data_IF_097607302561
#
_entry.id   IF_097607302561
#
_cell.length_a   1.000
_cell.length_b   1.000
_cell.length_c   1.000
_cell.angle_alpha   90.00
_cell.angle_beta   90.00
_cell.angle_gamma   90.00
#
_symmetry.space_group_name_H-M   'P 1'
#
loop_
_entity.id
_entity.type
_entity.pdbx_description
1 polymer ?
#
# COMPACT_ATOMS: atom_id res chain seq x y z
N UNK A 1 -3.38 0.13 -21.26
CA UNK A 1 -2.63 0.21 -20.27
C UNK A 1 -3.56 -0.77 -18.99
N UNK A 2 -2.68 -1.89 -19.21
CA UNK A 2 -3.30 -2.57 -17.93
C UNK A 2 -3.09 -2.78 -16.35
N UNK A 3 -3.83 -2.42 -15.36
CA UNK A 3 -3.27 -2.20 -14.41
C UNK A 3 -3.74 -3.25 -13.53
N UNK A 4 -3.18 -3.89 -12.52
CA UNK A 4 -3.89 -5.15 -11.53
C UNK A 4 -3.84 -4.05 -10.06
N UNK A 5 -5.04 -4.00 -9.92
CA UNK A 5 -5.12 -3.83 -8.76
C UNK A 5 -5.41 -4.76 -7.38
N UNK A 6 -4.84 -4.69 -6.28
CA UNK A 6 -4.39 -5.83 -5.68
C UNK A 6 -3.64 -5.57 -4.64
N UNK A 7 -3.53 -6.29 -3.44
CA UNK A 7 -2.56 -6.12 -1.86
C UNK A 7 -1.52 -6.13 -2.63
N UNK A 8 -0.61 -5.44 -1.89
CA UNK A 8 1.24 -5.71 -1.83
C UNK A 8 1.89 -6.88 -1.68
N UNK A 9 2.18 -7.72 -2.38
CA UNK A 9 2.99 -8.95 -1.98
C UNK A 9 4.12 -8.71 -1.11
N UNK A 10 4.62 -9.50 -0.37
CA UNK A 10 5.59 -9.08 0.47
C UNK A 10 6.63 -9.64 -0.02
N UNK A 11 7.11 -10.13 -1.10
CA UNK A 11 8.26 -10.07 -2.19
C UNK A 11 8.35 -8.70 -3.09
N UNK A 12 7.44 -8.05 -2.88
CA UNK A 12 6.74 -6.76 -3.39
C UNK A 12 7.44 -5.55 -2.59
N UNK A 13 8.15 -5.90 -1.78
CA UNK A 13 8.71 -4.26 -0.47
C UNK A 13 9.06 -3.71 -1.33
N UNK A 14 10.54 -4.84 -2.41
CA UNK A 14 11.17 -3.35 -3.50
C UNK A 14 10.28 -2.00 -4.22
N UNK A 15 9.54 -3.19 -4.73
CA UNK A 15 8.55 -1.66 -5.53
C UNK A 15 7.62 -1.00 -4.77
N UNK A 16 7.47 -1.62 -3.36
CA UNK A 16 6.51 -0.45 -2.85
C UNK A 16 7.60 0.96 -1.98
N UNK A 17 8.88 0.42 -1.88
CA UNK A 17 9.48 1.65 -1.44
C UNK A 17 10.49 2.88 -2.64
N UNK A 18 10.58 2.16 -3.36
CA UNK A 18 11.12 2.56 -4.92
C UNK A 18 9.68 3.35 -5.11
N UNK A 19 8.55 2.99 -5.25
CA UNK A 19 7.12 4.30 -5.53
C UNK A 19 7.75 5.14 -4.38
N UNK A 20 7.88 5.00 -3.10
CA UNK A 20 7.48 5.88 -1.64
C UNK A 20 8.84 7.19 -2.09
N UNK A 21 9.73 6.25 -2.29
CA UNK A 21 11.44 6.96 -2.97
C UNK A 21 11.19 8.26 -4.00
N UNK A 22 10.56 7.72 -5.29
CA UNK A 22 10.62 8.56 -6.40
C UNK A 22 9.33 9.35 -6.22
N UNK A 23 8.32 9.14 -6.20
CA UNK A 23 6.96 9.63 -6.22
C UNK A 23 6.35 10.60 -4.38
N UNK A 24 6.72 10.23 -3.67
CA UNK A 24 5.99 10.72 -2.36
C UNK A 24 7.70 11.88 -2.04
N UNK A 25 8.60 10.78 -1.13
CA UNK A 25 9.65 11.42 -0.28
C UNK A 25 10.68 10.73 -0.23
N UNK A 26 12.24 10.79 -0.65
CA UNK A 26 13.36 10.44 -1.08
C UNK A 26 13.55 10.09 0.60
N UNK A 27 13.14 10.71 1.57
CA UNK A 27 14.07 10.31 3.36
C UNK A 27 12.62 9.66 3.82
N UNK A 28 11.50 8.94 3.46
CA UNK A 28 10.21 8.70 3.85
C UNK A 28 10.89 7.76 5.24
N UNK A 29 10.16 7.86 6.05
CA UNK A 29 10.69 6.73 6.93
C UNK A 29 10.78 5.45 6.71
N UNK A 30 9.90 5.08 5.78
CA UNK A 30 9.94 3.56 5.41
C UNK A 30 10.96 3.49 4.14
N UNK A 31 11.35 4.26 3.86
CA UNK A 31 12.36 3.74 2.70
C UNK A 31 13.98 3.97 3.91
N UNK A 32 13.70 4.60 4.75
CA UNK A 32 15.00 4.70 5.70
C UNK A 32 15.00 2.88 6.63
N UNK A 33 13.91 2.92 7.15
CA UNK A 33 13.66 1.72 7.97
C UNK A 33 12.31 0.81 7.55
N UNK A 34 13.12 -0.53 7.13
CA UNK A 34 12.07 -1.32 7.06
C UNK A 34 11.54 -2.08 7.84
N UNK A 35 11.97 -1.89 9.22
CA UNK A 35 11.07 -2.41 10.67
C UNK A 35 9.76 -1.23 10.75
N UNK A 36 10.14 -0.30 10.60
CA UNK A 36 8.90 0.95 10.71
C UNK A 36 7.84 0.46 9.60
N UNK A 37 8.10 0.30 8.88
CA UNK A 37 7.35 0.02 7.30
C UNK A 37 6.77 -1.73 8.28
N UNK A 38 7.66 -2.42 8.25
CA UNK A 38 7.01 -3.43 8.68
C UNK A 38 5.95 -3.55 10.42
N UNK A 39 6.30 -2.98 10.93
CA UNK A 39 5.39 -2.17 12.63
C UNK A 39 4.26 -1.79 12.24
N UNK A 40 4.33 -0.96 11.20
CA UNK A 40 2.89 -0.47 10.81
C UNK A 40 1.75 -1.13 9.45
N UNK A 41 2.32 -1.75 8.92
CA UNK A 41 1.67 -2.00 7.58
C UNK A 41 1.96 -3.80 7.44
N UNK A 42 2.96 -4.33 8.07
CA UNK A 42 3.28 -5.95 7.36
C UNK A 42 1.91 -6.85 8.33
N UNK A 43 1.47 -7.62 7.39
CA UNK A 43 0.39 -8.21 8.17
C UNK A 43 0.53 -9.84 8.16
N UNK A 44 1.59 -10.57 9.27
CA UNK A 44 1.84 -11.56 9.12
C UNK A 44 0.95 -13.06 8.88
N UNK A 45 -0.57 -12.68 8.69
CA UNK A 45 -1.39 -13.52 9.41
C UNK A 45 -2.10 -13.87 7.76
N UNK A 46 -1.62 -12.79 6.76
CA UNK A 46 -2.43 -12.85 5.41
C UNK A 46 -1.34 -12.80 4.30
N UNK A 47 -0.22 -12.63 5.04
CA UNK A 47 1.26 -13.13 4.19
C UNK A 47 1.57 -11.55 3.14
N UNK A 48 1.13 -10.30 4.05
CA UNK A 48 1.04 -8.87 2.69
C UNK A 48 1.63 -8.26 3.62
N UNK A 49 1.82 -7.10 2.68
CA UNK A 49 1.45 -5.72 3.37
C UNK A 49 0.37 -5.12 2.99
N UNK A 50 -0.54 -4.45 4.22
CA UNK A 50 -1.29 -3.48 3.64
C UNK A 50 -1.43 -2.49 3.12
N UNK A 51 -0.94 -2.67 2.08
CA UNK A 51 -1.43 -1.26 1.06
C UNK A 51 -1.96 -2.25 0.31
N UNK A 52 -2.87 -1.36 -0.74
CA UNK A 52 -3.89 -1.73 -1.91
C UNK A 52 -2.56 -0.95 -2.68
N UNK A 53 -2.75 -1.66 -4.03
CA UNK A 53 -1.49 -0.92 -4.94
C UNK A 53 -1.97 -1.36 -6.55
N UNK A 54 -1.44 -0.38 -7.11
CA UNK A 54 -2.15 -1.12 -8.98
C UNK A 54 -0.46 -0.96 -9.40
N UNK A 55 -0.45 -2.01 -10.05
CA UNK A 55 0.79 -2.44 -10.59
C UNK A 55 0.60 -2.40 -12.16
N UNK A 56 1.35 -1.85 -12.19
CA UNK A 56 1.32 -1.85 -14.02
C UNK A 56 2.01 -2.49 -14.57
N UNK A 57 1.05 -3.72 -15.37
CA UNK A 57 1.82 -4.75 -15.94
C UNK A 57 2.81 -5.03 -17.18
N UNK A 58 2.81 -3.39 -17.59
CA UNK A 58 3.87 -3.54 -18.90
C UNK A 58 5.14 -2.99 -17.76
N UNK A 59 5.23 -1.75 -17.51
CA UNK A 59 6.45 -1.37 -16.70
C UNK A 59 6.99 -2.19 -15.86
N UNK A 60 6.26 -3.30 -14.78
CA UNK A 60 6.33 -3.83 -14.14
C UNK A 60 7.11 -3.19 -12.47
N UNK A 61 6.31 -1.74 -12.50
CA UNK A 61 6.08 -1.10 -11.46
C UNK A 61 4.86 -0.41 -10.80
N UNK A 62 4.85 -0.19 -9.60
CA UNK A 62 3.51 0.99 -8.80
C UNK A 62 3.05 1.79 -9.83
N UNK A 63 2.09 2.31 -9.71
CA UNK A 63 1.67 3.66 -10.64
C UNK A 63 0.76 4.39 -9.15
N UNK A 64 0.17 3.75 -8.23
CA UNK A 64 -0.29 4.01 -6.97
C UNK A 64 -0.36 2.87 -6.13
N UNK A 65 -0.31 3.49 -4.69
CA UNK A 65 -0.29 2.99 -3.53
C UNK A 65 -1.42 3.42 -2.70
N UNK A 66 -2.33 2.43 -1.72
CA UNK A 66 -2.73 3.40 -0.73
C UNK A 66 -2.43 2.36 0.41
N UNK A 67 -2.01 2.87 1.41
CA UNK A 67 -1.22 2.03 3.20
C UNK A 67 -2.64 2.35 3.96
N UNK A 68 -2.92 1.44 4.67
CA UNK A 68 -4.09 0.98 5.77
C UNK A 68 -3.44 0.38 6.86
N UNK A 69 -3.73 0.76 8.00
CA UNK A 69 -3.36 0.09 9.54
C UNK A 69 -5.19 -0.44 9.54
N UNK A 70 -5.14 -1.50 10.06
CA UNK A 70 -5.94 -2.64 10.60
C UNK A 70 -5.76 -2.09 12.15
N UNK A 71 -7.67 -1.64 12.72
CA UNK A 71 -7.24 -1.34 14.38
C UNK A 71 -7.29 -2.78 15.09
N UNK A 72 -7.91 -3.65 14.81
CA UNK A 72 -7.93 -4.98 14.90
C UNK A 72 -6.23 -5.72 15.17
N UNK A 73 -5.42 -5.20 14.84
CA UNK A 73 -3.69 -5.49 14.81
C UNK A 73 -3.36 -5.16 16.65
N UNK A 74 -3.87 -3.94 16.62
CA UNK A 74 -3.00 -3.51 17.75
C UNK A 74 -4.38 -3.48 18.77
N UNK A 75 -5.73 -3.87 18.83
CA UNK A 75 -6.86 -4.15 19.59
C UNK A 75 -7.12 -5.43 20.27
N UNK A 76 -7.43 -6.34 21.36
CA UNK A 76 -8.72 -7.43 21.10
C UNK A 76 -10.05 -6.97 21.08
N UNK A 77 -9.88 -5.68 20.46
CA UNK A 77 -11.85 -5.11 19.83
C UNK A 77 -11.94 -5.74 18.85
N UNK A 78 -12.95 -6.44 18.24
CA UNK A 78 -13.12 -6.66 17.15
C UNK A 78 -13.38 -5.22 16.33
N UNK A 79 -12.75 -4.50 16.48
CA UNK A 79 -13.44 -3.10 15.68
C UNK A 79 -12.92 -3.30 13.84
N UNK A 80 -14.05 -3.59 12.84
CA UNK A 80 -13.37 -3.19 11.79
C UNK A 80 -12.87 -1.84 11.44
N UNK A 81 -13.05 -0.95 11.84
CA UNK A 81 -12.29 0.12 12.11
C UNK A 81 -10.85 0.10 11.19
N UNK A 82 -10.64 0.81 10.27
CA UNK A 82 -9.18 0.99 9.53
C UNK A 82 -9.02 2.32 9.44
N UNK A 83 -7.68 2.73 9.50
CA UNK A 83 -6.98 4.17 8.80
C UNK A 83 -6.02 3.96 7.67
N UNK A 84 -6.44 5.13 7.04
CA UNK A 84 -5.55 5.08 5.87
C UNK A 84 -4.39 6.06 6.21
N UNK A 85 -2.88 5.57 5.90
CA UNK A 85 -2.02 5.99 6.27
C UNK A 85 -1.51 6.60 5.18
N UNK A 86 -1.10 6.32 3.83
CA UNK A 86 -0.22 6.57 2.38
C UNK A 86 -1.25 6.50 1.67
N UNK A 87 -1.75 8.15 1.17
CA UNK A 87 -2.38 7.61 -0.70
C UNK A 87 -1.61 8.41 -1.81
N UNK A 88 -1.37 7.56 -2.44
CA UNK A 88 -1.05 8.18 -3.36
C UNK A 88 -1.03 7.73 -4.83
N UNK A 89 -0.92 8.38 -6.17
CA UNK A 89 -0.44 8.24 -7.29
C UNK A 89 0.10 8.85 -7.82
N UNK A 90 0.89 8.19 -9.15
CA UNK A 90 1.71 9.12 -9.79
C UNK A 90 1.25 9.92 -10.89
N UNK A 91 1.95 10.96 -10.93
CA UNK A 91 1.06 12.22 -11.42
C UNK A 91 0.00 12.08 -12.24
N UNK A 92 0.64 11.38 -13.54
CA UNK A 92 -0.10 11.08 -14.70
C UNK A 92 -2.03 9.79 -14.27
N UNK A 93 -1.76 9.67 -12.94
CA UNK A 93 -2.30 8.44 -12.77
C UNK A 93 -3.66 9.11 -11.75
N UNK A 94 -3.72 10.70 -11.73
CA UNK A 94 -4.62 10.81 -10.65
C UNK A 94 -5.86 10.03 -10.03
N UNK A 95 -6.68 9.40 -11.16
CA UNK A 95 -8.29 8.11 -11.33
C UNK A 95 -7.53 7.22 -10.38
N UNK A 96 -6.10 6.51 -10.44
CA UNK A 96 -6.16 5.21 -9.70
C UNK A 96 -6.32 5.59 -8.43
N UNK A 97 -5.71 6.45 -7.40
CA UNK A 97 -6.43 6.70 -6.36
C UNK A 97 -7.58 5.89 -5.95
N UNK A 98 -8.74 6.95 -6.92
CA UNK A 98 -10.20 6.11 -6.10
C UNK A 98 -10.36 4.90 -6.55
N UNK A 99 -9.84 4.29 -7.35
CA UNK A 99 -9.93 2.68 -7.48
C UNK A 99 -9.51 1.95 -7.00
N UNK A 100 -8.15 2.94 -5.97
CA UNK A 100 -7.50 1.75 -4.64
C UNK A 100 -9.01 1.69 -3.60
N UNK A 101 -9.12 2.70 -3.59
CA UNK A 101 -10.11 2.97 -2.52
C UNK A 101 -11.47 2.28 -2.94
N UNK A 102 -12.20 2.23 -3.74
CA UNK A 102 -13.10 1.31 -4.06
C UNK A 102 -12.97 -0.21 -3.86
N UNK A 103 -11.39 -0.75 -4.63
CA UNK A 103 -11.07 -1.71 -4.16
C UNK A 103 -10.97 -2.49 -3.02
N UNK A 104 -10.31 -1.59 -1.95
CA UNK A 104 -10.15 -1.65 -0.79
C UNK A 104 -11.73 -1.68 0.06
N UNK A 105 -12.68 -0.82 -0.11
CA UNK A 105 -14.11 -1.21 0.00
C UNK A 105 -14.50 -2.30 -0.21
N UNK A 106 -14.38 -3.20 -1.24
CA UNK A 106 -14.58 -4.43 -1.45
C UNK A 106 -14.33 -5.60 -1.30
N UNK A 107 -13.05 -5.37 -0.61
CA UNK A 107 -11.87 -6.76 -0.12
C UNK A 107 -12.29 -6.56 0.99
N UNK A 108 -12.75 -5.66 1.91
CA UNK A 108 -12.36 -5.63 3.60
C UNK A 108 -13.93 -5.96 3.80
#
# INVERSE_FOLDING_TARGET
MSHEIRFCALEEYKLLIDFIKKHWKKDHIFVKSKQALDFQHLDKKNKRYNFIVAYNTTSKEFDAILGFILISQYSHLKDENLWLSIWKSKKNYSGLGLRLVKSLEQKL
#
